data_IF_880974324896
#
_entry.id   IF_880974324896
#
_cell.length_a   1.000
_cell.length_b   1.000
_cell.length_c   1.000
_cell.angle_alpha   90.00
_cell.angle_beta   90.00
_cell.angle_gamma   90.00
#
_symmetry.space_group_name_H-M   'P 1'
#
loop_
_entity.id
_entity.type
_entity.pdbx_description
1 polymer ?
#
# COMPACT_ATOMS: atom_id res chain seq x y z
N UNK A 1 -4.27 9.97 -13.23
CA UNK A 1 -5.07 9.80 -11.60
C UNK A 1 -5.20 8.35 -11.78
N UNK A 2 -4.73 7.45 -11.20
CA UNK A 2 -5.28 5.79 -11.18
C UNK A 2 -5.81 5.17 -9.33
N UNK A 3 -7.08 5.21 -9.82
CA UNK A 3 -7.86 4.71 -8.37
C UNK A 3 -6.71 2.94 -8.05
N UNK A 4 -7.08 3.08 -6.81
CA UNK A 4 -6.27 1.37 -6.40
C UNK A 4 -7.59 1.21 -5.72
N UNK A 5 -7.67 -0.29 -6.57
CA UNK A 5 -9.33 -0.98 -6.25
C UNK A 5 -8.94 -2.47 -5.58
N UNK A 6 -9.42 -2.45 -4.33
CA UNK A 6 -9.32 -3.49 -2.94
C UNK A 6 -10.47 -4.78 -3.66
N UNK A 7 -9.94 -5.80 -3.31
CA UNK A 7 -10.74 -7.38 -4.15
C UNK A 7 -10.72 -8.16 -2.78
N UNK A 8 -11.96 -8.30 -2.31
CA UNK A 8 -12.02 -9.15 -1.53
C UNK A 8 -13.04 -10.49 -2.08
N UNK A 9 -12.75 -11.91 -1.43
CA UNK A 9 -12.86 -13.23 -1.76
C UNK A 9 -13.58 -13.82 -0.53
N UNK A 10 -14.90 -14.51 -0.23
CA UNK A 10 -15.26 -15.32 0.63
C UNK A 10 -15.36 -16.62 0.33
N UNK A 11 -15.38 -17.92 1.17
CA UNK A 11 -14.89 -19.28 0.96
C UNK A 11 -15.60 -19.84 2.32
N UNK A 12 -17.32 -20.82 2.18
CA UNK A 12 -17.48 -21.39 3.32
C UNK A 12 -17.58 -22.39 2.58
N UNK A 13 -17.14 -24.13 3.44
CA UNK A 13 -17.58 -25.30 3.21
C UNK A 13 -18.49 -25.85 4.00
N UNK A 14 -19.32 -26.66 4.08
CA UNK A 14 -19.19 -28.52 3.64
C UNK A 14 -20.51 -28.59 2.67
N UNK A 15 -20.82 -28.93 1.56
CA UNK A 15 -21.57 -30.05 1.30
C UNK A 15 -21.63 -30.93 -0.33
N UNK A 16 -21.36 -32.01 -0.75
CA UNK A 16 -21.33 -32.68 -1.55
C UNK A 16 -22.17 -32.40 -2.78
N UNK A 17 -22.10 -31.05 -3.74
CA UNK A 17 -22.99 -31.20 -4.84
C UNK A 17 -21.92 -31.19 -6.23
N UNK A 18 -22.83 -31.89 -7.46
CA UNK A 18 -22.15 -31.94 -8.45
C UNK A 18 -21.70 -30.54 -8.45
N UNK A 19 -20.56 -30.85 -9.65
CA UNK A 19 -19.87 -29.40 -10.42
C UNK A 19 -21.09 -28.62 -11.05
N UNK A 20 -21.90 -27.91 -10.26
CA UNK A 20 -22.57 -26.59 -10.15
C UNK A 20 -21.64 -25.54 -11.52
N UNK A 21 -22.15 -25.34 -12.58
CA UNK A 21 -21.05 -24.55 -13.66
C UNK A 21 -20.69 -23.06 -12.31
N UNK A 22 -19.55 -23.28 -12.38
CA UNK A 22 -19.06 -22.48 -11.23
C UNK A 22 -19.74 -20.88 -11.45
N UNK A 23 -20.41 -20.34 -10.43
CA UNK A 23 -21.28 -18.79 -10.59
C UNK A 23 -19.96 -18.34 -10.78
N UNK A 24 -20.17 -17.28 -11.93
CA UNK A 24 -19.04 -16.63 -11.99
C UNK A 24 -18.26 -15.72 -10.88
N UNK A 25 -16.89 -15.91 -10.79
CA UNK A 25 -16.50 -14.34 -9.97
C UNK A 25 -16.55 -13.33 -10.12
N UNK A 26 -17.43 -12.12 -9.13
CA UNK A 26 -17.65 -11.24 -9.49
C UNK A 26 -16.64 -10.51 -8.52
N UNK A 27 -16.17 -9.26 -9.32
CA UNK A 27 -15.70 -8.25 -8.03
C UNK A 27 -16.36 -6.93 -8.19
N UNK A 28 -16.30 -6.35 -6.47
CA UNK A 28 -16.86 -5.42 -6.70
C UNK A 28 -15.86 -3.90 -5.96
N UNK A 29 -15.87 -2.98 -6.39
CA UNK A 29 -15.11 -1.94 -5.66
C UNK A 29 -15.48 -1.75 -4.46
N UNK A 30 -14.34 -1.71 -3.25
CA UNK A 30 -15.37 -1.59 -1.90
C UNK A 30 -13.78 -0.50 -1.52
N UNK A 31 -13.37 0.15 -2.16
CA UNK A 31 -12.23 0.91 -1.48
C UNK A 31 -12.92 2.35 -0.70
N UNK A 32 -13.96 3.20 -1.21
CA UNK A 32 -14.72 3.66 -0.01
C UNK A 32 -15.17 3.10 1.26
N UNK A 33 -16.12 1.72 0.73
CA UNK A 33 -16.33 1.09 1.81
C UNK A 33 -15.35 1.04 3.31
N UNK A 34 -13.90 0.58 2.81
CA UNK A 34 -12.73 0.12 3.16
C UNK A 34 -12.38 1.56 4.03
N UNK A 35 -12.54 2.98 3.86
CA UNK A 35 -12.09 3.99 4.18
C UNK A 35 -10.79 4.29 3.57
N UNK A 36 -10.11 3.19 2.51
CA UNK A 36 -9.03 4.08 1.81
C UNK A 36 -9.40 5.37 0.75
N UNK A 37 -8.83 6.27 1.02
CA UNK A 37 -8.83 7.67 0.34
C UNK A 37 -7.74 7.99 -0.27
N UNK A 38 -6.65 6.77 -0.46
CA UNK A 38 -5.22 7.45 -1.13
C UNK A 38 -5.24 7.28 -2.74
N UNK A 39 -4.45 8.12 -3.48
CA UNK A 39 -4.79 7.90 -4.54
C UNK A 39 -2.97 8.24 -4.97
N UNK A 40 -3.02 7.14 -5.74
CA UNK A 40 -1.30 7.73 -6.48
C UNK A 40 -1.33 8.51 -7.66
N UNK A 41 -0.34 9.64 -7.53
CA UNK A 41 0.09 10.02 -8.82
C UNK A 41 1.60 9.73 -9.02
N UNK A 42 0.80 9.37 -10.96
CA UNK A 42 2.60 9.01 -11.35
C UNK A 42 3.12 9.53 -11.98
N UNK A 43 3.14 11.20 -11.84
CA UNK A 43 4.03 12.11 -12.01
C UNK A 43 3.71 12.13 -13.95
N UNK A 44 2.74 12.00 -14.28
CA UNK A 44 2.77 12.08 -15.64
C UNK A 44 3.26 13.02 -16.66
N UNK A 45 4.27 13.31 -17.36
CA UNK A 45 4.52 14.76 -17.93
C UNK A 45 4.92 13.95 -19.47
N UNK A 46 4.56 15.57 -20.30
CA UNK A 46 4.66 15.26 -22.02
C UNK A 46 5.86 14.51 -21.95
N UNK A 47 7.10 14.53 -21.51
CA UNK A 47 8.59 13.79 -21.71
C UNK A 47 8.50 12.26 -21.29
N UNK A 48 7.91 12.07 -21.04
CA UNK A 48 7.61 10.33 -20.34
C UNK A 48 8.90 9.36 -20.05
N UNK A 49 9.47 10.40 -18.73
CA UNK A 49 10.17 9.76 -17.97
C UNK A 49 10.07 8.52 -17.73
N UNK A 50 11.20 7.53 -17.86
CA UNK A 50 11.32 6.38 -17.20
C UNK A 50 10.65 6.10 -15.85
N UNK A 51 11.09 6.57 -14.96
CA UNK A 51 10.10 6.49 -13.21
C UNK A 51 8.49 6.88 -13.43
N UNK A 52 8.19 7.55 -14.72
CA UNK A 52 7.10 8.25 -14.44
C UNK A 52 5.65 6.72 -15.24
N UNK A 53 7.03 5.99 -16.09
CA UNK A 53 6.30 4.43 -16.81
C UNK A 53 6.25 3.51 -15.53
N UNK A 54 6.81 3.07 -14.72
CA UNK A 54 6.77 2.59 -13.63
C UNK A 54 5.47 2.88 -12.71
N UNK A 55 4.86 1.80 -12.58
CA UNK A 55 3.86 2.04 -11.28
C UNK A 55 4.28 1.80 -9.86
N UNK A 56 3.48 2.47 -8.94
CA UNK A 56 3.63 2.38 -7.50
C UNK A 56 3.80 0.98 -7.03
N UNK A 57 4.62 0.26 -6.26
CA UNK A 57 4.40 -0.96 -5.54
C UNK A 57 3.73 -0.70 -4.26
N UNK A 58 3.17 -1.63 -3.69
CA UNK A 58 2.86 -1.87 -1.96
C UNK A 58 3.34 -3.28 -1.46
N UNK A 59 2.91 -2.54 -0.14
CA UNK A 59 3.73 -4.10 0.76
C UNK A 59 2.32 -4.53 1.47
N UNK A 60 2.15 -5.27 1.78
CA UNK A 60 1.23 -6.44 2.94
C UNK A 60 2.18 -6.61 3.71
N UNK A 61 1.52 -6.17 5.43
CA UNK A 61 2.67 -6.55 6.12
C UNK A 61 1.92 -6.49 7.42
N UNK A 62 2.20 -7.15 8.42
CA UNK A 62 1.74 -6.99 10.09
C UNK A 62 2.51 -5.91 10.71
N UNK A 63 2.59 -4.70 10.48
CA UNK A 63 3.30 -3.50 11.27
C UNK A 63 2.96 -3.78 12.60
N UNK A 64 1.81 -3.67 13.54
CA UNK A 64 1.66 -4.33 14.57
C UNK A 64 1.49 -5.31 15.15
N UNK A 65 1.86 -6.14 14.75
CA UNK A 65 1.99 -7.81 15.45
C UNK A 65 0.77 -8.44 15.87
N UNK A 66 -0.27 -7.71 15.16
CA UNK A 66 -1.82 -7.93 15.65
C UNK A 66 -2.10 -8.80 14.91
N UNK A 67 -1.55 -9.39 14.20
CA UNK A 67 -2.27 -11.20 12.76
C UNK A 67 -2.99 -10.88 12.23
N UNK A 68 -3.06 -9.64 11.88
CA UNK A 68 -3.96 -8.99 10.75
C UNK A 68 -2.56 -8.59 9.40
N UNK A 69 -3.25 -8.38 8.37
CA UNK A 69 -2.42 -7.74 7.46
C UNK A 69 -2.75 -6.57 7.03
N UNK A 70 -1.89 -5.65 7.79
CA UNK A 70 -1.52 -3.77 7.24
C UNK A 70 -1.66 -3.47 5.23
N UNK A 71 -1.46 -2.32 4.84
CA UNK A 71 -0.71 -1.65 3.62
C UNK A 71 -0.56 -0.87 3.61
N UNK A 72 1.06 -0.65 3.23
CA UNK A 72 1.73 0.00 2.77
C UNK A 72 1.66 0.28 1.48
N UNK A 73 1.30 1.94 0.75
CA UNK A 73 1.50 1.97 -0.76
C UNK A 73 2.34 3.41 -1.12
N UNK A 74 2.85 3.18 -1.61
CA UNK A 74 3.98 3.81 -2.51
C UNK A 74 3.59 5.36 -3.39
N UNK A 75 4.35 6.58 -3.10
CA UNK A 75 3.77 7.33 -4.43
C UNK A 75 4.97 7.88 -4.54
N UNK A 76 4.49 8.61 -5.81
CA UNK A 76 5.66 9.61 -6.38
C UNK A 76 5.76 10.45 -5.44
N UNK A 77 6.92 11.60 -5.69
CA UNK A 77 7.17 12.98 -5.01
C UNK A 77 8.03 13.60 -6.08
N UNK A 78 8.46 14.73 -5.13
CA UNK A 78 9.25 16.08 -5.62
C UNK A 78 10.55 14.60 -5.92
N UNK A 79 10.72 15.56 -7.41
CA UNK A 79 12.24 14.54 -8.17
C UNK A 79 12.57 16.02 -8.88
N UNK A 80 13.90 15.84 -9.76
CA UNK A 80 14.52 16.79 -10.56
C UNK A 80 13.89 16.82 -11.53
N UNK A 81 13.20 16.29 -12.36
CA UNK A 81 11.98 16.46 -13.40
C UNK A 81 10.15 16.46 -12.77
N UNK A 82 10.17 16.52 -11.70
CA UNK A 82 8.70 16.56 -11.22
C UNK A 82 8.78 16.97 -10.03
N UNK A 83 7.83 18.61 -10.24
CA UNK A 83 7.22 19.00 -8.58
C UNK A 83 5.84 18.90 -8.64
N UNK A 84 5.25 17.92 -7.72
CA UNK A 84 3.90 18.05 -7.81
C UNK A 84 3.24 19.34 -7.00
N UNK A 85 2.10 19.28 -8.03
CA UNK A 85 1.20 20.88 -7.39
C UNK A 85 0.36 20.38 -6.16
N UNK A 86 0.31 19.71 -5.71
CA UNK A 86 0.11 19.32 -4.04
C UNK A 86 1.27 18.21 -2.76
N UNK A 87 1.49 18.36 -2.04
CA UNK A 87 2.26 16.87 -0.94
C UNK A 87 1.39 15.98 -1.60
N UNK A 88 2.56 14.81 -2.31
CA UNK A 88 2.42 13.68 -2.11
C UNK A 88 2.63 12.92 -1.04
N UNK A 89 2.23 12.04 -0.33
CA UNK A 89 2.49 11.36 0.53
C UNK A 89 2.24 9.48 0.31
N UNK A 90 2.82 8.57 0.49
CA UNK A 90 2.84 6.70 1.24
C UNK A 90 1.61 6.87 1.92
N UNK A 91 1.24 5.94 2.31
CA UNK A 91 0.18 5.67 2.86
C UNK A 91 0.58 4.20 3.69
N UNK A 92 -0.34 4.36 4.89
CA UNK A 92 -0.13 3.49 5.61
C UNK A 92 -1.34 3.28 6.58
N UNK A 93 -1.86 2.03 5.70
CA UNK A 93 -3.07 1.47 6.59
C UNK A 93 -3.31 0.80 7.49
N UNK A 94 -3.90 0.67 8.72
CA UNK A 94 -4.12 0.07 9.65
C UNK A 94 -5.24 -0.94 9.47
N UNK A 95 -5.54 -2.36 9.38
CA UNK A 95 -6.34 -3.18 9.27
C UNK A 95 -7.25 -3.13 10.89
N UNK A 96 -8.46 -2.67 10.47
CA UNK A 96 -9.29 -2.38 11.65
C UNK A 96 -10.35 -3.89 12.33
N UNK A 97 -10.15 -5.37 11.22
CA UNK A 97 -10.31 -6.38 11.21
C UNK A 97 -11.81 -6.34 11.17
N UNK A 98 -12.67 -5.29 10.39
CA UNK A 98 -13.82 -5.42 10.36
C UNK A 98 -14.06 -5.10 8.97
N UNK A 99 -12.96 -5.29 7.73
CA UNK A 99 -12.69 -4.78 6.10
C UNK A 99 -12.71 -3.36 6.29
N UNK A 100 -12.69 -2.76 7.31
CA UNK A 100 -12.06 -1.11 7.44
C UNK A 100 -10.73 -0.54 7.42
N UNK A 101 -10.48 0.10 6.90
CA UNK A 101 -8.91 0.50 7.33
C UNK A 101 -8.56 1.93 7.74
N UNK A 102 -7.65 2.27 9.12
CA UNK A 102 -7.38 3.41 9.34
C UNK A 102 -6.02 4.07 8.41
N UNK A 103 -6.18 5.36 8.04
CA UNK A 103 -5.04 5.93 7.60
C UNK A 103 -3.61 6.44 8.99
N UNK A 104 -2.98 5.30 9.19
CA UNK A 104 -1.73 6.20 10.01
C UNK A 104 -0.65 6.66 9.83
N UNK A 105 -0.62 6.64 8.91
CA UNK A 105 0.83 7.46 7.91
C UNK A 105 1.60 8.31 8.78
N UNK A 106 0.87 9.27 9.03
CA UNK A 106 1.26 10.91 9.68
C UNK A 106 1.43 10.59 11.14
N UNK A 107 0.82 9.72 11.74
CA UNK A 107 1.37 9.30 12.89
C UNK A 107 2.83 8.22 13.13
N UNK A 108 2.59 7.29 11.90
CA UNK A 108 3.68 6.27 11.97
C UNK A 108 4.93 7.46 11.75
N UNK A 109 5.27 8.27 10.95
CA UNK A 109 5.81 9.10 10.16
C UNK A 109 6.59 8.09 8.86
N UNK A 110 5.77 7.92 8.62
CA UNK A 110 6.25 7.21 7.26
C UNK A 110 5.44 8.00 5.53
N UNK A 111 5.19 8.76 5.79
CA UNK A 111 4.71 9.69 4.86
C UNK A 111 5.59 9.56 3.67
N UNK A 112 7.13 9.11 3.43
CA UNK A 112 7.75 9.50 2.49
C UNK A 112 8.44 10.78 2.09
N UNK A 113 8.18 11.27 1.08
CA UNK A 113 8.50 12.26 0.20
C UNK A 113 10.00 12.13 -1.02
N UNK A 114 9.69 11.17 -1.39
CA UNK A 114 10.55 10.90 -2.60
C UNK A 114 10.14 10.15 -3.37
N UNK A 115 10.40 9.94 -4.63
CA UNK A 115 9.67 9.64 -5.98
C UNK A 115 10.30 8.02 -5.58
N UNK A 116 8.74 7.32 -5.23
CA UNK A 116 8.90 5.94 -4.46
C UNK A 116 8.16 5.17 -5.89
N UNK A 117 9.10 4.11 -6.01
CA UNK A 117 8.80 3.18 -6.81
C UNK A 117 8.00 1.70 -6.36
N UNK A 118 8.67 1.37 -5.10
CA UNK A 118 8.21 0.11 -4.44
C UNK A 118 8.69 -0.04 -3.17
N UNK A 119 7.80 -1.02 -2.42
CA UNK A 119 8.18 -1.51 -0.78
C UNK A 119 8.54 -3.01 -0.65
N UNK A 120 9.43 -3.39 0.45
CA UNK A 120 9.26 -4.51 1.07
C UNK A 120 9.34 -4.15 2.52
N UNK A 121 8.76 -5.17 2.88
CA UNK A 121 8.52 -5.48 4.70
C UNK A 121 10.00 -6.75 5.03
N UNK A 122 10.26 -6.55 6.52
CA UNK A 122 10.77 -7.31 6.95
C UNK A 122 11.73 -7.16 8.14
N UNK A 123 12.23 -7.82 9.05
CA UNK A 123 12.66 -7.84 10.09
C UNK A 123 14.31 -7.88 10.60
N UNK A 124 14.76 -6.60 9.61
CA UNK A 124 15.84 -6.84 9.43
C UNK A 124 17.13 -6.42 10.58
N UNK A 125 16.65 -6.62 11.92
CA UNK A 125 17.60 -6.54 12.95
C UNK A 125 17.32 -7.17 14.00
N UNK A 126 16.51 -8.34 13.87
CA UNK A 126 15.69 -9.28 14.35
C UNK A 126 14.86 -9.02 16.22
N UNK A 127 14.43 -7.93 15.87
CA UNK A 127 13.48 -7.36 16.98
C UNK A 127 12.12 -8.18 17.16
N UNK A 128 11.95 -8.74 16.22
CA UNK A 128 10.39 -9.40 15.93
C UNK A 128 9.74 -8.70 15.26
N UNK A 129 9.72 -7.61 14.70
CA UNK A 129 8.85 -6.38 14.26
C UNK A 129 9.53 -6.48 12.88
N UNK A 130 8.59 -6.23 11.79
CA UNK A 130 8.57 -6.22 10.27
C UNK A 130 9.12 -4.56 10.18
N UNK A 131 10.14 -4.26 9.79
CA UNK A 131 10.30 -3.11 8.97
C UNK A 131 9.87 -2.86 7.91
N UNK A 132 10.25 -1.26 7.24
CA UNK A 132 9.81 -1.28 6.26
C UNK A 132 10.53 -0.71 5.42
N UNK A 133 11.28 -0.93 4.18
CA UNK A 133 12.19 -0.70 2.99
C UNK A 133 11.55 -0.21 2.13
N UNK A 134 11.79 1.46 1.17
CA UNK A 134 10.53 1.88 0.32
C UNK A 134 12.40 2.15 -0.44
N UNK A 135 11.61 1.50 -1.77
CA UNK A 135 12.88 2.08 -3.21
C UNK A 135 12.24 3.20 -3.80
N UNK A 136 13.20 4.02 -4.33
CA UNK A 136 12.88 5.37 -4.80
C UNK A 136 13.79 5.80 -5.94
N UNK A 137 13.28 6.37 -6.95
CA UNK A 137 14.22 7.36 -7.96
C UNK A 137 15.15 8.04 -6.87
N UNK A 138 16.66 8.03 -7.30
CA UNK A 138 17.57 8.47 -6.24
C UNK A 138 17.62 7.61 -5.02
N UNK A 139 17.00 8.05 -3.71
CA UNK A 139 17.39 7.93 -2.36
C UNK A 139 15.87 7.03 -1.91
N UNK A 140 16.54 5.88 -1.46
CA UNK A 140 15.61 4.60 -0.76
C UNK A 140 15.66 5.20 0.77
N UNK A 141 14.59 4.78 1.74
CA UNK A 141 14.40 4.64 2.75
C UNK A 141 13.90 3.26 3.41
N UNK A 142 14.67 3.35 4.41
CA UNK A 142 14.56 2.49 5.97
C UNK A 142 14.03 2.88 6.92
N UNK A 143 12.72 2.46 7.29
CA UNK A 143 12.06 2.84 8.82
C UNK A 143 12.37 1.60 9.60
N UNK A 144 12.67 2.15 10.71
CA UNK A 144 12.47 0.75 11.45
C UNK A 144 11.47 1.26 12.38
N UNK A 145 10.98 -0.21 12.74
CA UNK A 145 9.68 0.17 13.70
C UNK A 145 9.51 0.00 15.07
N UNK A 146 9.40 0.46 15.95
CA UNK A 146 9.83 1.22 17.17
C UNK A 146 8.59 0.10 18.67
N UNK A 147 7.77 -0.40 17.57
CA UNK A 147 7.14 -1.48 18.42
C UNK A 147 5.40 -0.44 18.92
N UNK A 148 6.10 0.82 18.47
CA UNK A 148 4.22 1.67 19.44
C UNK A 148 3.94 2.14 18.06
N UNK A 149 3.83 1.65 17.11
CA UNK A 149 3.05 2.37 15.93
C UNK A 149 4.11 3.17 15.69
N UNK A 150 5.05 3.74 15.72
CA UNK A 150 5.75 4.39 14.67
C UNK A 150 7.32 4.00 14.46
#
# INVERSE_FOLDING_TARGET
>A
MIPVVLLLAQASSLYSQQPTAASPVVFTDVTKQAGINWVHDNALSPDRYLPETVGAGCVFFDYDNDGWMDIYLVNSGPSDFFTPGKPLKNALYHNNHDGTFTDLTDKAGVAGGTFGMGAAAGDYDGDGRADLYVTSYGRNILYHNNGNGT
#
